data_IF_668368338662
#
_entry.id   IF_668368338662
#
_cell.length_a   1.000
_cell.length_b   1.000
_cell.length_c   1.000
_cell.angle_alpha   90.00
_cell.angle_beta   90.00
_cell.angle_gamma   90.00
#
_symmetry.space_group_name_H-M   'P 1'
#
loop_
_entity.id
_entity.type
_entity.pdbx_description
1 polymer ?
#
# COMPACT_ATOMS: atom_id res chain seq x y z
N UNK A 1 8.63 -4.07 -31.81
CA UNK A 1 7.40 -3.49 -31.97
C UNK A 1 6.50 -3.91 -33.38
N UNK A 2 6.85 -4.62 -34.05
CA UNK A 2 5.79 -5.04 -35.21
C UNK A 2 4.99 -5.92 -35.08
N UNK A 3 5.57 -6.93 -34.03
CA UNK A 3 4.90 -7.77 -33.74
C UNK A 3 4.00 -8.14 -32.03
N UNK A 4 4.29 -6.84 -31.12
CA UNK A 4 3.51 -6.70 -30.40
C UNK A 4 2.04 -5.39 -31.02
N UNK A 5 2.65 -4.59 -31.71
CA UNK A 5 1.52 -3.90 -32.19
C UNK A 5 0.41 -4.95 -32.97
N UNK A 6 0.66 -5.89 -33.62
CA UNK A 6 -0.10 -6.87 -34.41
C UNK A 6 -0.89 -7.07 -33.31
N UNK A 7 -0.06 -7.65 -32.10
CA UNK A 7 -0.86 -8.58 -30.83
C UNK A 7 -2.04 -7.45 -30.33
N UNK A 8 -1.66 -6.51 -30.08
CA UNK A 8 -2.20 -5.50 -29.72
C UNK A 8 -3.53 -4.96 -30.32
N UNK A 9 -3.05 -5.03 -32.04
CA UNK A 9 -4.51 -4.90 -32.42
C UNK A 9 -5.15 -6.28 -32.92
N UNK A 10 -4.75 -7.16 -32.67
CA UNK A 10 -5.78 -8.23 -32.70
C UNK A 10 -6.09 -8.63 -31.56
N UNK A 11 -5.88 -8.19 -30.37
CA UNK A 11 -6.36 -8.16 -29.35
C UNK A 11 -7.76 -7.55 -28.70
N UNK A 12 -7.24 -6.27 -29.54
CA UNK A 12 -8.00 -5.19 -29.66
C UNK A 12 -9.83 -5.55 -30.78
N UNK A 13 -9.17 -6.53 -31.71
CA UNK A 13 -10.37 -6.76 -32.79
C UNK A 13 -11.38 -7.89 -31.50
N UNK A 14 -10.56 -8.52 -31.23
CA UNK A 14 -11.19 -9.96 -30.60
C UNK A 14 -12.01 -9.00 -29.63
N UNK A 15 -11.84 -7.92 -29.29
CA UNK A 15 -12.77 -7.87 -27.74
C UNK A 15 -13.59 -6.61 -28.03
N UNK A 16 -13.52 -6.11 -29.83
CA UNK A 16 -14.98 -5.64 -30.22
C UNK A 16 -15.82 -6.60 -30.68
N UNK A 17 -15.39 -7.99 -31.19
CA UNK A 17 -16.28 -8.94 -31.91
C UNK A 17 -16.72 -10.03 -30.42
N UNK A 18 -16.20 -9.88 -29.33
CA UNK A 18 -17.03 -11.26 -28.51
C UNK A 18 -17.67 -10.53 -27.42
N UNK A 19 -19.19 -10.27 -28.21
CA UNK A 19 -20.60 -10.52 -27.34
C UNK A 19 -19.83 -10.82 -26.32
N UNK A 20 -20.68 -10.62 -24.78
CA UNK A 20 -20.66 -10.55 -23.67
C UNK A 20 -20.76 -12.18 -23.12
N UNK A 21 -19.81 -12.93 -23.03
CA UNK A 21 -20.03 -13.61 -22.46
C UNK A 21 -19.31 -13.85 -20.72
N UNK A 22 -20.47 -12.96 -20.09
CA UNK A 22 -20.32 -13.21 -18.57
C UNK A 22 -20.43 -14.67 -18.59
N UNK A 23 -19.47 -15.64 -17.97
CA UNK A 23 -19.48 -16.71 -17.25
C UNK A 23 -18.45 -17.86 -17.93
N UNK A 24 -17.23 -18.03 -16.92
CA UNK A 24 -16.42 -18.84 -17.42
C UNK A 24 -15.05 -18.69 -16.06
N UNK A 25 -15.13 -19.31 -15.56
CA UNK A 25 -13.81 -19.06 -14.73
C UNK A 25 -12.96 -20.27 -15.41
N UNK A 26 -12.04 -19.75 -16.31
CA UNK A 26 -10.91 -20.15 -17.09
C UNK A 26 -9.68 -19.29 -16.41
N UNK A 27 -8.71 -20.36 -15.70
CA UNK A 27 -7.49 -20.04 -15.06
C UNK A 27 -6.22 -19.48 -15.95
N UNK A 28 -6.76 -19.74 -17.13
CA UNK A 28 -5.27 -19.19 -18.35
C UNK A 28 -6.45 -17.44 -19.00
N UNK A 29 -6.68 -17.14 -18.25
CA UNK A 29 -7.55 -15.51 -18.61
C UNK A 29 -6.96 -14.81 -17.55
N UNK A 30 -6.35 -14.73 -16.87
CA UNK A 30 -5.81 -14.14 -15.19
C UNK A 30 -5.33 -12.93 -16.05
N UNK A 31 -3.89 -13.00 -16.81
CA UNK A 31 -3.38 -12.15 -17.42
C UNK A 31 -4.04 -10.86 -18.14
N UNK A 32 -5.12 -10.85 -18.38
CA UNK A 32 -5.86 -9.42 -18.96
C UNK A 32 -7.35 -9.72 -18.51
N UNK A 33 -7.50 -9.02 -17.28
CA UNK A 33 -8.64 -8.31 -17.58
C UNK A 33 -9.39 -7.49 -18.19
N UNK A 34 -10.40 -7.86 -19.23
CA UNK A 34 -10.37 -7.28 -20.44
C UNK A 34 -11.20 -6.05 -20.38
N UNK A 35 -12.08 -5.90 -18.58
CA UNK A 35 -12.27 -4.24 -17.83
C UNK A 35 -11.47 -3.14 -18.11
N UNK A 36 -9.66 -3.47 -17.63
CA UNK A 36 -9.17 -2.51 -17.28
C UNK A 36 -8.24 -1.87 -18.70
N UNK A 37 -8.34 -3.00 -20.02
CA UNK A 37 -7.55 -2.17 -21.13
C UNK A 37 -8.53 -1.75 -21.82
N UNK A 38 -10.13 -2.06 -21.80
CA UNK A 38 -11.11 -1.71 -23.25
C UNK A 38 -11.62 -0.51 -22.95
N UNK A 39 -11.46 0.06 -21.53
CA UNK A 39 -11.89 1.74 -21.51
C UNK A 39 -10.38 2.65 -21.87
N UNK A 40 -9.19 2.03 -21.35
CA UNK A 40 -7.76 2.50 -22.48
C UNK A 40 -7.74 2.81 -23.84
N UNK A 41 -8.39 1.69 -24.18
CA UNK A 41 -8.21 2.14 -25.61
C UNK A 41 -9.55 3.11 -26.44
N UNK A 42 -10.56 3.10 -25.81
CA UNK A 42 -11.70 3.79 -25.94
C UNK A 42 -12.07 5.29 -25.00
N UNK A 43 -11.94 5.24 -24.05
CA UNK A 43 -11.62 6.20 -23.60
C UNK A 43 -10.86 7.45 -23.52
N UNK A 44 -9.46 6.49 -23.85
CA UNK A 44 -8.59 8.14 -24.09
C UNK A 44 -8.53 7.99 -25.62
N UNK A 45 -8.49 9.14 -26.45
CA UNK A 45 -8.14 9.77 -27.36
C UNK A 45 -6.73 10.59 -27.45
N UNK A 46 -6.40 10.52 -26.40
CA UNK A 46 -4.88 11.38 -25.87
C UNK A 46 -4.03 10.66 -25.16
N UNK A 47 -3.10 10.35 -25.67
CA UNK A 47 -1.80 10.23 -25.09
C UNK A 47 -0.53 11.00 -24.34
N UNK A 48 -0.10 10.84 -23.22
CA UNK A 48 0.89 12.21 -22.52
C UNK A 48 2.02 11.20 -22.75
N UNK A 49 3.20 11.87 -23.38
CA UNK A 49 4.60 11.69 -23.73
C UNK A 49 5.48 11.88 -22.66
N UNK A 50 6.19 11.18 -22.04
CA UNK A 50 7.60 11.97 -21.77
C UNK A 50 8.29 11.20 -22.05
N UNK A 51 9.89 11.77 -22.34
CA UNK A 51 10.81 10.17 -22.39
C UNK A 51 11.90 10.20 -20.79
N UNK A 52 11.27 11.43 -20.40
CA UNK A 52 12.15 10.92 -18.95
C UNK A 52 10.83 9.78 -17.67
N UNK A 53 10.20 9.87 -18.35
CA UNK A 53 9.01 8.75 -17.75
C UNK A 53 8.23 7.78 -18.83
N UNK A 54 8.72 6.68 -19.13
CA UNK A 54 7.81 6.83 -20.44
C UNK A 54 7.06 5.76 -20.30
N UNK A 55 6.40 5.68 -18.76
CA UNK A 55 4.90 4.85 -18.38
C UNK A 55 4.31 5.73 -17.63
N UNK A 56 4.75 6.98 -18.05
CA UNK A 56 3.87 7.92 -17.36
C UNK A 56 2.06 8.08 -17.76
N UNK A 57 2.03 7.68 -19.35
CA UNK A 57 0.76 7.49 -19.62
C UNK A 57 -0.18 6.43 -19.12
N UNK A 58 0.34 5.16 -18.62
CA UNK A 58 -0.23 4.20 -18.30
C UNK A 58 -0.62 4.70 -16.81
N UNK A 59 0.31 5.75 -16.02
CA UNK A 59 0.33 5.97 -15.03
C UNK A 59 -0.59 6.86 -14.62
N UNK A 60 -1.45 7.98 -15.85
CA UNK A 60 -2.29 9.06 -15.40
C UNK A 60 -3.78 8.16 -15.82
N UNK A 61 -3.74 7.37 -17.14
CA UNK A 61 -4.55 6.24 -17.42
C UNK A 61 -5.17 5.56 -15.85
N UNK A 62 -4.62 4.96 -15.72
CA UNK A 62 -4.97 4.37 -14.35
C UNK A 62 -5.63 5.37 -13.04
N UNK A 63 -4.91 6.91 -13.09
CA UNK A 63 -5.74 7.28 -11.74
C UNK A 63 -6.86 7.74 -11.97
N UNK A 64 -7.22 7.62 -14.18
CA UNK A 64 -8.66 8.22 -14.08
C UNK A 64 -9.65 6.69 -14.05
N UNK A 65 -9.31 5.45 -14.14
CA UNK A 65 -10.10 4.16 -13.46
C UNK A 65 -10.30 3.69 -11.97
N UNK A 66 -9.38 4.71 -11.48
CA UNK A 66 -9.42 3.92 -9.94
C UNK A 66 -11.21 3.60 -9.51
N UNK A 67 -11.39 1.88 -9.60
CA UNK A 67 -12.73 1.40 -9.55
C UNK A 67 -12.23 1.20 -8.00
N UNK A 68 -12.40 1.34 -7.61
CA UNK A 68 -12.15 0.88 -5.64
C UNK A 68 -12.08 -0.47 -5.80
N UNK A 69 -10.75 -0.95 -5.53
CA UNK A 69 -9.87 -2.37 -5.09
C UNK A 69 -10.56 -2.83 -3.57
N UNK A 70 -11.63 -2.82 -3.48
CA UNK A 70 -12.04 -4.00 -2.25
C UNK A 70 -12.12 -4.88 -2.96
N UNK A 71 -11.31 -6.04 -3.22
CA UNK A 71 -11.11 -6.99 -3.62
C UNK A 71 -11.23 -7.61 -2.08
N UNK A 72 -12.64 -8.60 -2.52
CA UNK A 72 -13.13 -9.47 -1.45
C UNK A 72 -12.13 -10.50 -1.20
N UNK A 73 -11.53 -10.00 0.42
CA UNK A 73 -10.40 -10.66 0.86
C UNK A 73 -10.62 -11.77 1.57
N UNK A 74 -11.26 -13.12 0.99
CA UNK A 74 -12.31 -13.88 1.79
C UNK A 74 -11.15 -15.23 1.90
N UNK A 75 -10.01 -15.60 1.40
CA UNK A 75 -9.50 -16.63 1.34
C UNK A 75 -8.35 -16.48 1.28
N UNK A 76 -7.15 -15.62 0.76
CA UNK A 76 -5.85 -15.17 0.46
C UNK A 76 -5.40 -14.42 1.88
N UNK A 77 -4.08 -15.15 2.15
CA UNK A 77 -3.64 -14.68 3.27
C UNK A 77 -3.24 -13.09 2.98
N UNK A 78 -1.97 -12.13 3.42
CA UNK A 78 -1.49 -11.05 3.57
C UNK A 78 -1.05 -10.74 2.07
N UNK A 79 0.27 -12.07 1.68
CA UNK A 79 1.05 -12.52 1.13
C UNK A 79 0.25 -12.08 -0.74
N UNK A 80 -0.19 -11.34 -1.57
CA UNK A 80 -0.51 -11.09 -2.88
C UNK A 80 -0.01 -10.08 -3.70
N UNK A 81 0.10 -10.33 -4.82
CA UNK A 81 0.78 -9.98 -6.15
C UNK A 81 0.60 -8.13 -5.60
N UNK A 82 0.15 -7.44 -5.07
CA UNK A 82 0.49 -6.38 -4.83
C UNK A 82 1.47 -6.34 -3.56
N UNK A 83 1.32 -7.05 -2.92
CA UNK A 83 2.22 -6.84 -1.47
C UNK A 83 4.11 -7.30 -2.11
N UNK A 84 3.58 -8.63 -3.03
CA UNK A 84 4.83 -8.79 -3.68
C UNK A 84 5.96 -7.13 -4.78
N UNK A 85 4.85 -6.79 -5.10
CA UNK A 85 5.38 -5.58 -5.65
C UNK A 85 5.65 -4.39 -4.46
N UNK A 86 4.92 -4.29 -3.52
CA UNK A 86 5.59 -3.54 -2.89
C UNK A 86 6.65 -3.66 -2.08
N UNK A 87 7.06 -5.24 -1.75
CA UNK A 87 8.00 -6.18 -0.99
C UNK A 87 9.48 -5.48 -2.36
N UNK A 88 9.28 -5.56 -3.90
CA UNK A 88 9.78 -5.21 -5.02
C UNK A 88 10.76 -4.11 -4.75
N UNK A 89 10.27 -2.87 -4.46
CA UNK A 89 10.41 -1.76 -4.11
C UNK A 89 11.11 -1.13 -3.06
N UNK A 90 11.03 -2.29 -2.27
CA UNK A 90 12.58 -1.97 -1.05
C UNK A 90 13.46 -2.02 -0.85
N UNK A 91 14.06 -2.36 -2.49
CA UNK A 91 15.10 -2.52 -2.87
C UNK A 91 15.25 -2.31 -4.90
N UNK A 92 14.37 -2.17 -5.13
CA UNK A 92 14.68 -1.78 -6.93
C UNK A 92 13.62 -0.61 -7.20
N UNK A 93 14.02 0.76 -7.57
CA UNK A 93 13.41 1.41 -8.46
C UNK A 93 12.24 1.14 -9.59
N UNK A 94 11.52 2.08 -9.36
CA UNK A 94 10.35 1.72 -10.88
C UNK A 94 10.93 2.17 -11.95
N UNK A 95 12.07 3.05 -12.49
CA UNK A 95 12.86 2.91 -13.11
C UNK A 95 13.39 1.52 -13.27
N UNK A 96 14.05 0.44 -12.49
CA UNK A 96 14.43 -0.64 -13.02
C UNK A 96 13.39 -1.26 -13.40
N UNK A 97 12.28 -1.31 -12.37
CA UNK A 97 11.43 -2.28 -13.02
C UNK A 97 11.08 -2.51 -14.58
N UNK A 98 10.84 -1.57 -14.95
CA UNK A 98 10.47 -1.31 -16.20
C UNK A 98 11.19 -1.63 -16.94
N UNK A 99 12.64 -1.97 -16.62
CA UNK A 99 13.79 -2.82 -17.63
C UNK A 99 14.55 -4.72 -16.92
N UNK A 100 13.94 -4.57 -16.00
CA UNK A 100 13.80 -5.80 -15.49
C UNK A 100 13.43 -7.14 -16.38
N UNK A 101 13.74 -7.68 -16.66
CA UNK A 101 12.91 -8.90 -17.84
C UNK A 101 13.11 -9.91 -16.77
N UNK A 102 13.58 -10.07 -15.56
CA UNK A 102 13.12 -11.50 -14.91
C UNK A 102 11.98 -10.91 -13.94
N UNK A 103 11.31 -10.05 -14.15
CA UNK A 103 10.23 -9.13 -13.10
C UNK A 103 9.01 -10.14 -13.66
N UNK A 104 8.63 -10.93 -13.38
CA UNK A 104 6.66 -11.31 -13.49
C UNK A 104 5.73 -10.00 -14.03
N UNK A 105 5.35 -10.95 -14.68
CA UNK A 105 4.19 -9.32 -15.62
C UNK A 105 3.13 -9.29 -14.42
N UNK A 106 2.59 -9.94 -13.77
CA UNK A 106 1.96 -9.91 -12.88
C UNK A 106 2.47 -9.17 -11.34
N UNK A 107 3.56 -9.15 -11.19
CA UNK A 107 4.07 -7.90 -10.26
C UNK A 107 4.77 -6.57 -10.66
N UNK A 108 4.55 -7.05 -12.19
CA UNK A 108 4.95 -5.13 -13.04
C UNK A 108 3.57 -4.72 -12.98
N UNK A 109 2.33 -5.60 -13.33
CA UNK A 109 1.26 -5.24 -13.05
C UNK A 109 0.80 -4.18 -11.62
N UNK A 110 1.02 -5.19 -10.96
CA UNK A 110 0.87 -4.12 -9.93
C UNK A 110 1.55 -3.03 -9.06
N UNK A 111 2.58 -3.26 -10.03
CA UNK A 111 3.92 -1.85 -9.33
C UNK A 111 2.97 -0.63 -10.13
N UNK A 112 2.95 -0.67 -11.63
CA UNK A 112 2.56 0.34 -12.01
C UNK A 112 0.87 0.83 -11.49
N UNK A 113 -0.03 -0.41 -10.94
CA UNK A 113 -1.12 -0.03 -10.40
C UNK A 113 -0.76 0.99 -8.97
N UNK A 114 0.06 0.52 -7.96
CA UNK A 114 0.95 1.42 -7.01
C UNK A 114 1.59 2.60 -7.15
N UNK A 115 2.19 2.99 -7.96
CA UNK A 115 2.79 3.93 -8.82
C UNK A 115 1.73 4.76 -9.35
N UNK A 116 0.77 4.37 -9.54
CA UNK A 116 -0.43 5.33 -9.92
C UNK A 116 -1.44 5.38 -8.77
N UNK A 117 -1.67 4.80 -8.14
CA UNK A 117 -1.91 5.38 -6.87
C UNK A 117 -1.18 6.36 -6.10
N UNK A 118 -0.21 6.22 -6.33
CA UNK A 118 0.95 7.40 -4.94
C UNK A 118 1.15 8.25 -5.73
N UNK A 119 0.62 8.95 -7.26
CA UNK A 119 0.78 9.79 -7.65
C UNK A 119 -0.45 10.31 -7.64
N UNK A 120 -1.48 10.05 -7.76
CA UNK A 120 -2.74 10.21 -7.30
C UNK A 120 -3.30 10.36 -5.85
N UNK A 121 -2.34 9.54 -5.05
CA UNK A 121 -2.67 9.91 -3.51
C UNK A 121 -2.22 11.58 -3.26
N UNK A 122 -0.71 11.61 -4.12
CA UNK A 122 0.31 12.97 -3.51
C UNK A 122 -0.77 14.17 -4.20
N UNK A 123 -1.28 14.14 -5.21
CA UNK A 123 -2.05 15.29 -5.72
C UNK A 123 -3.41 15.40 -4.73
N UNK A 124 -4.12 14.25 -4.58
CA UNK A 124 -5.39 14.38 -3.69
C UNK A 124 -5.42 14.29 -2.09
N UNK A 125 -3.69 14.73 -1.71
CA UNK A 125 -3.77 14.86 -0.67
C UNK A 125 -3.37 16.27 -0.11
N UNK A 126 -3.64 17.21 -1.25
CA UNK A 126 -3.68 18.58 -1.17
C UNK A 126 -4.83 19.49 -1.47
N UNK A 127 -5.45 18.39 -2.67
CA UNK A 127 -6.96 18.85 -3.08
C UNK A 127 -8.20 17.85 -2.87
N UNK A 128 -9.35 18.09 -3.58
CA UNK A 128 -10.04 16.83 -3.29
C UNK A 128 -10.05 16.14 -4.69
N UNK A 129 -10.24 14.66 -4.40
CA UNK A 129 -10.89 14.08 -5.98
C UNK A 129 -11.50 14.49 -6.65
N UNK A 130 -12.72 14.89 -5.88
CA UNK A 130 -13.62 15.91 -7.05
C UNK A 130 -13.02 16.52 -8.09
N UNK A 131 -12.01 17.57 -7.31
CA UNK A 131 -11.99 18.82 -7.88
C UNK A 131 -10.78 18.20 -8.85
N UNK A 132 -9.97 17.29 -8.42
CA UNK A 132 -8.94 17.10 -9.30
C UNK A 132 -9.25 15.85 -10.86
N UNK A 133 -10.75 15.19 -10.04
CA UNK A 133 -11.26 14.36 -11.36
C UNK A 133 -11.45 15.22 -12.44
N UNK A 134 -12.88 16.66 -12.09
CA UNK A 134 -12.99 17.45 -13.23
C UNK A 134 -12.10 18.25 -13.79
N UNK A 135 -10.86 18.29 -13.08
CA UNK A 135 -9.79 18.93 -14.17
C UNK A 135 -9.31 17.98 -14.88
N UNK A 136 -8.57 16.63 -15.01
CA UNK A 136 -8.81 15.97 -15.77
C UNK A 136 -9.72 15.82 -16.77
N UNK A 137 -10.90 15.39 -16.46
CA UNK A 137 -11.82 15.47 -17.68
C UNK A 137 -12.14 16.82 -18.66
N UNK A 138 -11.58 18.16 -17.94
CA UNK A 138 -11.56 19.13 -18.86
C UNK A 138 -10.35 19.52 -19.57
N UNK A 139 -8.94 19.16 -18.79
CA UNK A 139 -7.86 18.91 -19.43
C UNK A 139 -7.89 17.84 -20.92
N UNK A 140 -8.43 16.71 -20.66
CA UNK A 140 -8.58 16.10 -21.96
C UNK A 140 -9.29 16.25 -22.25
N UNK A 141 -10.60 15.91 -22.60
CA UNK A 141 -11.54 16.82 -23.12
C UNK A 141 -11.79 18.26 -24.32
N UNK A 142 -10.53 19.21 -23.85
CA UNK A 142 -10.14 19.90 -24.91
C UNK A 142 -9.14 19.57 -25.38
N UNK A 143 -8.03 18.74 -25.15
CA UNK A 143 -7.14 17.97 -26.15
C UNK A 143 -7.39 16.67 -26.54
N UNK A 144 -8.68 16.31 -27.44
CA UNK A 144 -8.51 15.39 -28.16
C UNK A 144 -8.33 15.10 -29.19
N UNK A 145 -7.66 14.00 -29.58
CA UNK A 145 -6.75 12.98 -30.32
C UNK A 145 -5.25 14.47 -30.50
N UNK A 146 -4.78 14.54 -29.28
CA UNK A 146 -3.80 15.19 -29.02
C UNK A 146 -2.25 14.47 -28.81
N UNK A 147 -1.15 14.51 -28.54
CA UNK A 147 0.00 13.99 -27.95
C UNK A 147 0.22 15.17 -26.98
N UNK A 148 0.03 14.88 -25.65
CA UNK A 148 0.00 16.14 -24.40
C UNK A 148 1.95 15.46 -23.84
N UNK A 149 2.60 16.64 -23.95
CA UNK A 149 3.72 16.47 -23.02
C UNK A 149 3.49 16.16 -21.77
N UNK A 150 4.21 15.44 -20.69
CA UNK A 150 3.55 15.65 -19.81
C UNK A 150 4.35 16.87 -18.95
N UNK A 151 4.84 17.34 -19.10
CA UNK A 151 5.40 19.09 -18.58
C UNK A 151 4.03 19.64 -18.83
N UNK A 152 3.42 19.73 -19.42
CA UNK A 152 1.77 20.65 -20.28
C UNK A 152 1.18 20.37 -19.18
N UNK A 153 1.12 19.14 -18.50
CA UNK A 153 -0.02 18.00 -17.53
C UNK A 153 0.33 19.22 -16.20
N UNK A 154 2.12 18.78 -16.11
CA UNK A 154 2.17 19.28 -14.96
C UNK A 154 2.17 21.04 -14.71
N UNK A 155 2.45 21.67 -15.21
CA UNK A 155 2.31 22.87 -15.65
C UNK A 155 0.61 23.22 -15.45
N UNK A 156 0.05 23.07 -15.91
CA UNK A 156 -1.60 22.97 -15.82
C UNK A 156 -2.00 23.11 -14.36
N UNK A 157 -1.78 21.59 -13.60
CA UNK A 157 -1.86 21.05 -12.31
C UNK A 157 -0.80 22.28 -11.52
N UNK A 158 0.30 22.29 -11.58
CA UNK A 158 0.68 23.67 -11.01
C UNK A 158 -0.03 25.37 -10.72
N UNK A 159 -0.34 25.68 -11.88
CA UNK A 159 -0.80 26.63 -12.59
C UNK A 159 -2.48 26.91 -11.63
N UNK A 160 -2.87 25.68 -11.93
CA UNK A 160 -4.37 25.65 -11.14
C UNK A 160 -4.49 25.30 -9.40
N UNK A 161 -3.60 24.63 -9.09
CA UNK A 161 -3.58 23.99 -7.57
C UNK A 161 -2.44 24.31 -7.29
N UNK A 162 -1.27 25.23 -7.42
CA UNK A 162 0.05 25.07 -6.47
C UNK A 162 0.58 24.14 -6.60
N UNK A 163 0.28 23.04 -7.19
CA UNK A 163 0.84 21.61 -6.77
C UNK A 163 1.91 21.56 -7.99
N UNK A 164 3.34 21.15 -6.70
CA UNK A 164 4.47 20.95 -7.93
C UNK A 164 4.99 19.51 -7.72
N UNK A 165 4.59 18.75 -9.18
CA UNK A 165 4.74 17.59 -9.06
C UNK A 165 6.03 17.04 -9.30
N UNK A 166 7.05 18.16 -9.74
CA UNK A 166 8.87 17.77 -10.00
C UNK A 166 9.14 17.75 -8.68
N UNK A 167 8.58 18.34 -7.13
CA UNK A 167 8.70 18.10 -5.68
C UNK A 167 8.72 16.15 -5.86
N UNK A 168 7.53 15.79 -5.96
CA UNK A 168 7.83 13.97 -5.95
C UNK A 168 8.23 13.40 -7.04
N UNK A 169 7.84 13.82 -8.58
CA UNK A 169 7.84 12.60 -9.54
C UNK A 169 9.31 11.85 -9.61
N UNK A 170 10.37 12.64 -9.26
CA UNK A 170 11.74 12.50 -9.45
C UNK A 170 11.97 11.04 -8.66
N UNK A 171 11.71 11.14 -7.30
CA UNK A 171 11.70 10.38 -6.32
C UNK A 171 10.41 9.17 -6.36
N UNK A 172 9.68 9.31 -6.94
CA UNK A 172 8.53 8.47 -7.52
C UNK A 172 9.14 7.57 -8.73
N UNK A 173 10.02 8.04 -9.31
CA UNK A 173 10.28 7.32 -10.35
C UNK A 173 11.53 6.39 -9.79
N UNK A 174 12.59 7.09 -9.05
CA UNK A 174 13.94 6.59 -9.12
C UNK A 174 14.33 5.78 -7.81
N UNK A 175 13.26 6.42 -6.75
CA UNK A 175 13.15 5.77 -5.41
C UNK A 175 13.44 4.38 -5.34
N UNK A 176 15.12 3.42 -4.61
CA UNK A 176 14.92 2.15 -4.59
C UNK A 176 14.85 1.76 -3.43
N UNK A 177 14.27 2.32 -2.48
CA UNK A 177 13.66 2.19 -1.21
C UNK A 177 12.44 2.75 -0.71
N UNK A 178 11.71 2.26 0.68
CA UNK A 178 10.57 2.61 0.84
C UNK A 178 10.62 2.97 2.22
N UNK A 179 9.60 4.22 2.64
CA UNK A 179 9.30 4.92 3.89
C UNK A 179 9.05 3.64 4.70
N UNK A 180 9.42 3.87 5.84
CA UNK A 180 8.63 2.92 7.02
C UNK A 180 7.69 4.04 8.25
N UNK A 181 6.63 3.37 8.52
CA UNK A 181 5.88 3.97 9.23
C UNK A 181 5.27 3.22 10.52
N UNK A 182 5.22 4.38 11.28
CA UNK A 182 4.70 3.61 12.88
C UNK A 182 3.66 4.44 12.70
N UNK A 183 2.32 3.80 13.77
CA UNK A 183 1.60 3.98 13.78
C UNK A 183 0.88 3.87 14.99
N UNK A 184 0.62 4.54 15.74
CA UNK A 184 0.42 4.55 17.24
C UNK A 184 -1.12 5.33 17.71
N UNK A 185 -1.88 4.93 19.39
CA UNK A 185 -2.61 5.75 19.91
C UNK A 185 -3.72 6.31 18.96
N UNK A 186 -3.96 5.45 18.27
CA UNK A 186 -5.27 5.62 17.49
C UNK A 186 -6.96 5.11 18.15
N UNK A 187 -6.76 6.62 18.34
CA UNK A 187 -8.85 6.24 19.41
C UNK A 187 -9.68 7.36 18.77
N UNK A 188 -11.05 6.96 19.20
CA UNK A 188 -11.94 7.57 18.56
C UNK A 188 -12.49 8.18 19.67
N UNK A 189 -13.34 9.70 19.76
CA UNK A 189 -14.10 10.40 20.81
C UNK A 189 -14.94 10.89 20.59
N UNK A 190 -16.02 10.89 21.27
CA UNK A 190 -17.06 12.14 21.01
C UNK A 190 -16.97 13.70 21.28
N UNK A 191 -17.25 14.31 20.73
CA UNK A 191 -16.87 15.82 20.67
C UNK A 191 -18.29 16.45 20.64
N UNK A 192 -18.55 17.70 21.16
CA UNK A 192 -19.84 18.92 21.22
C UNK A 192 -19.31 19.62 19.88
N UNK A 193 -19.53 20.28 18.75
CA UNK A 193 -19.49 21.02 17.42
C UNK A 193 -20.84 21.33 17.27
N UNK A 194 -20.82 22.93 17.07
CA UNK A 194 -21.63 23.70 16.48
C UNK A 194 -23.67 22.85 17.55
N UNK A 195 -23.43 22.91 18.64
CA UNK A 195 -24.44 22.04 19.33
C UNK A 195 -24.95 20.77 18.88
N UNK A 196 -24.15 20.23 18.34
CA UNK A 196 -24.32 18.55 17.62
C UNK A 196 -23.35 18.00 18.37
N UNK A 197 -23.83 16.69 18.19
CA UNK A 197 -22.76 15.50 18.63
C UNK A 197 -21.80 14.99 17.23
N UNK A 198 -20.84 15.05 17.30
CA UNK A 198 -19.76 14.63 16.62
C UNK A 198 -18.39 13.86 17.12
N UNK A 199 -17.92 13.02 15.87
CA UNK A 199 -16.76 12.29 16.47
C UNK A 199 -15.68 12.62 15.97
N UNK A 200 -13.92 12.87 17.05
CA UNK A 200 -12.94 13.08 16.18
C UNK A 200 -12.34 11.69 16.71
N UNK A 201 -11.74 11.34 15.72
CA UNK A 201 -10.77 10.03 15.36
C UNK A 201 -9.33 11.04 15.30
N UNK A 202 -8.29 10.27 15.94
CA UNK A 202 -6.83 10.71 16.01
C UNK A 202 -5.94 9.65 16.34
N UNK A 203 -5.12 9.48 15.63
CA UNK A 203 -3.98 8.76 15.66
C UNK A 203 -2.47 9.67 14.90
N UNK A 204 -1.50 9.02 16.08
CA UNK A 204 -0.07 9.59 15.37
C UNK A 204 0.78 8.48 14.16
N UNK A 205 1.68 9.22 13.80
CA UNK A 205 2.51 8.62 12.88
C UNK A 205 3.63 8.91 12.55
N UNK A 206 5.05 8.13 12.35
CA UNK A 206 6.43 8.84 12.28
C UNK A 206 6.62 8.16 11.31
N UNK A 207 7.21 8.60 10.62
CA UNK A 207 8.19 8.66 9.07
C UNK A 207 9.59 8.91 9.30
N UNK A 208 10.05 7.56 10.23
CA UNK A 208 11.61 7.85 10.35
C UNK A 208 12.60 7.59 9.34
N UNK A 209 11.81 7.56 7.61
CA UNK A 209 13.17 7.57 6.68
C UNK A 209 13.33 9.02 6.29
N UNK A 210 14.16 8.74 5.25
CA UNK A 210 14.77 10.00 4.74
C UNK A 210 13.76 10.32 3.22
N UNK A 211 13.13 9.73 2.70
CA UNK A 211 11.89 10.00 1.99
C UNK A 211 10.68 10.27 2.52
N UNK A 212 9.78 11.14 1.67
CA UNK A 212 8.38 11.42 2.44
C UNK A 212 7.76 10.24 1.81
N UNK A 213 6.15 9.83 2.76
CA UNK A 213 5.52 8.77 2.96
C UNK A 213 4.13 9.34 2.78
N UNK A 214 3.25 8.80 1.66
CA UNK A 214 1.96 9.14 1.84
C UNK A 214 1.09 7.64 2.17
N UNK A 215 0.52 8.29 3.57
CA UNK A 215 -0.88 7.63 4.01
C UNK A 215 -2.29 7.75 3.33
N UNK A 216 -2.71 6.88 3.47
CA UNK A 216 -4.23 7.06 3.29
C UNK A 216 -5.21 6.52 4.79
N UNK A 217 -6.41 7.33 4.73
CA UNK A 217 -7.02 6.90 5.40
C UNK A 217 -8.88 6.65 5.03
N UNK A 218 -9.35 5.90 5.38
CA UNK A 218 -10.77 5.45 5.10
C UNK A 218 -11.56 5.27 6.38
N UNK A 219 -12.35 5.97 7.04
CA UNK A 219 -13.45 6.12 7.92
C UNK A 219 -14.71 5.12 7.45
N UNK A 220 -15.13 4.31 8.25
CA UNK A 220 -16.15 3.65 7.82
C UNK A 220 -17.41 4.14 9.11
N UNK A 221 -18.29 4.48 8.67
CA UNK A 221 -19.40 5.35 9.37
C UNK A 221 -20.66 4.04 9.64
N UNK A 222 -20.46 3.65 10.97
CA UNK A 222 -21.58 2.76 11.45
C UNK A 222 -22.76 3.24 11.13
N UNK A 223 -23.97 2.33 10.00
CA UNK A 223 -25.17 2.94 9.33
C UNK A 223 -26.13 1.68 10.31
N UNK A 224 -26.87 2.76 11.18
CA UNK A 224 -28.44 2.17 11.52
C UNK A 224 -28.99 1.59 10.56
N UNK A 225 -28.91 0.26 10.82
CA UNK A 225 -30.12 -0.50 9.95
C UNK A 225 -29.99 -0.38 8.07
N UNK A 226 -29.15 -0.08 7.07
CA UNK A 226 -29.14 -0.15 5.92
C UNK A 226 -27.73 0.16 5.66
N UNK A 227 -27.40 -1.04 4.34
CA UNK A 227 -26.08 -1.30 3.85
C UNK A 227 -25.72 -0.02 3.12
N UNK A 228 -25.38 1.40 2.99
CA UNK A 228 -24.77 2.30 2.74
C UNK A 228 -23.74 2.53 3.94
N UNK A 229 -22.92 2.01 3.79
CA UNK A 229 -21.21 2.91 4.24
C UNK A 229 -20.89 3.86 3.33
N UNK A 230 -21.12 4.94 4.16
CA UNK A 230 -20.34 5.82 3.92
C UNK A 230 -18.86 5.96 4.45
N UNK A 231 -17.86 5.95 3.26
CA UNK A 231 -16.50 6.25 3.41
C UNK A 231 -15.98 7.32 2.94
N UNK A 232 -15.08 8.11 4.16
CA UNK A 232 -14.55 9.17 4.05
C UNK A 232 -13.40 8.74 3.58
N UNK A 233 -12.68 9.27 2.48
CA UNK A 233 -11.35 8.84 2.04
C UNK A 233 -10.35 10.29 2.10
N UNK A 234 -9.23 9.99 2.69
CA UNK A 234 -8.49 11.20 2.72
C UNK A 234 -6.69 10.60 2.86
N UNK A 235 -5.91 11.52 2.21
CA UNK A 235 -4.57 11.14 2.03
C UNK A 235 -3.92 12.42 2.71
N UNK A 236 -2.95 11.94 2.87
CA UNK A 236 -1.72 12.72 4.23
C UNK A 236 -0.23 12.53 3.73
N UNK A 237 0.69 13.67 3.44
CA UNK A 237 2.13 13.41 3.25
C UNK A 237 2.39 13.73 4.43
N UNK A 238 3.35 12.47 4.90
CA UNK A 238 3.97 12.62 5.84
C UNK A 238 5.82 12.98 5.74
N UNK A 239 6.55 14.07 5.98
CA UNK A 239 7.60 14.04 5.29
C UNK A 239 8.76 13.10 6.29
N UNK A 240 9.42 13.40 5.41
CA UNK A 240 10.91 12.76 5.76
C UNK A 240 11.71 13.02 7.29
N UNK A 241 11.39 12.20 8.27
CA UNK A 241 12.34 12.54 9.43
C UNK A 241 10.97 13.15 10.49
N UNK A 242 10.23 12.95 10.33
CA UNK A 242 8.86 13.98 10.81
C UNK A 242 7.86 13.18 11.56
N UNK A 243 7.19 13.30 12.77
CA UNK A 243 5.92 12.83 13.02
C UNK A 243 4.65 13.86 13.36
N UNK A 244 3.59 13.35 12.97
CA UNK A 244 2.46 13.97 12.96
C UNK A 244 1.01 13.33 13.75
N UNK A 245 0.64 14.45 14.39
CA UNK A 245 -1.04 14.12 15.27
C UNK A 245 -1.61 14.18 13.86
N UNK A 246 -2.65 12.85 13.67
CA UNK A 246 -4.00 13.39 12.58
C UNK A 246 -5.07 13.07 13.44
N UNK A 247 -5.62 14.61 13.33
CA UNK A 247 -6.89 14.42 13.84
C UNK A 247 -8.44 14.82 12.62
N UNK A 248 -9.32 13.78 12.68
CA UNK A 248 -10.63 13.81 11.28
C UNK A 248 -11.46 13.90 12.64
N UNK A 249 -12.56 14.70 11.92
CA UNK A 249 -13.84 14.97 12.68
C UNK A 249 -15.29 14.54 11.83
N UNK A 250 -15.79 13.36 12.05
CA UNK A 250 -17.22 12.98 11.61
C UNK A 250 -17.79 13.30 12.04
N UNK A 251 -19.03 13.64 11.43
CA UNK A 251 -20.64 14.11 11.44
C UNK A 251 -21.11 12.29 12.38
N UNK A 252 -20.41 11.59 11.48
CA UNK A 252 -21.51 9.82 12.11
C UNK A 252 -20.76 9.04 12.90
N UNK A 253 -20.88 8.42 13.59
CA UNK A 253 -20.23 7.49 15.05
C UNK A 253 -19.34 6.53 13.72
N UNK A 254 -18.09 6.47 14.20
CA UNK A 254 -17.13 5.59 13.20
C UNK A 254 -17.01 4.32 13.77
N UNK A 255 -17.00 3.35 12.87
CA UNK A 255 -17.26 1.92 13.31
C UNK A 255 -15.66 1.40 13.04
N UNK A 256 -15.03 1.77 12.69
CA UNK A 256 -13.91 1.57 12.55
C UNK A 256 -12.70 2.65 11.59
N UNK A 257 -11.59 2.70 11.59
CA UNK A 257 -10.33 3.37 10.43
C UNK A 257 -9.60 2.77 9.68
N UNK A 258 -9.20 2.70 8.56
CA UNK A 258 -7.75 1.68 7.71
C UNK A 258 -7.22 3.07 7.58
N UNK A 259 -6.29 2.75 7.68
CA UNK A 259 -4.83 3.07 7.66
C UNK A 259 -4.28 2.47 6.58
N UNK A 260 -3.83 3.03 5.51
CA UNK A 260 -3.45 2.28 4.43
C UNK A 260 -1.76 3.43 4.32
N UNK A 261 -0.56 2.41 4.43
CA UNK A 261 0.99 3.39 4.31
C UNK A 261 1.06 3.22 2.86
N UNK A 262 0.44 2.61 1.96
CA UNK A 262 0.23 2.48 0.67
C UNK A 262 2.18 1.45 -0.11
N UNK A 263 2.49 2.69 -0.44
CA UNK A 263 4.21 2.20 -0.69
C UNK A 263 5.22 2.18 0.54
N UNK A 264 5.40 1.55 1.11
CA UNK A 264 5.73 1.35 2.39
C UNK A 264 6.51 0.09 2.84
N UNK A 265 7.43 -0.07 3.68
CA UNK A 265 8.08 -1.41 4.46
C UNK A 265 6.66 -1.69 5.17
N UNK A 266 5.84 -1.54 5.49
CA UNK A 266 5.04 -2.42 6.10
C UNK A 266 4.08 -3.20 5.80
N UNK A 267 4.35 -4.51 6.73
CA UNK A 267 3.54 -5.50 6.07
C UNK A 267 2.45 -6.03 7.17
N UNK A 268 1.49 -5.80 6.98
CA UNK A 268 0.83 -5.47 5.67
C UNK A 268 0.91 -4.34 5.86
N UNK A 269 0.57 -3.05 4.34
CA UNK A 269 0.02 -2.21 4.21
C UNK A 269 -1.03 -1.44 4.43
N UNK A 270 -1.80 -1.90 5.57
CA UNK A 270 -3.27 -1.81 5.50
C UNK A 270 -3.25 -2.29 7.46
N UNK A 271 -3.81 -1.14 8.04
CA UNK A 271 -4.07 -1.11 9.68
C UNK A 271 -5.46 -1.43 9.47
N UNK A 272 -6.38 -1.92 10.18
CA UNK A 272 -7.48 -1.84 10.28
C UNK A 272 -7.83 -1.74 11.95
N UNK A 273 -8.13 -0.30 12.16
CA UNK A 273 -9.11 -0.25 14.05
C UNK A 273 -10.31 -0.30 13.75
N UNK A 274 -10.61 -0.87 14.89
CA UNK A 274 -12.13 -1.04 14.95
C UNK A 274 -12.62 -0.19 16.22
N UNK A 275 -13.88 0.78 16.32
CA UNK A 275 -13.94 1.47 17.54
C UNK A 275 -15.46 0.87 18.07
N UNK A 276 -15.32 -0.29 19.02
CA UNK A 276 -16.65 -1.20 19.79
C UNK A 276 -17.12 -0.24 20.49
N UNK A 277 -16.25 0.69 21.76
CA UNK A 277 -17.30 1.56 22.11
C UNK A 277 -16.46 3.27 22.23
N UNK A 278 -17.31 4.20 21.65
CA UNK A 278 -16.87 5.62 21.83
C UNK A 278 -17.82 6.22 22.96
N UNK A 279 -17.29 5.88 24.19
CA UNK A 279 -18.10 6.26 25.43
C UNK A 279 -17.40 7.76 26.44
N UNK A 280 -15.99 8.41 26.18
CA UNK A 280 -15.42 9.42 26.25
C UNK A 280 -15.87 10.57 25.40
N UNK A 281 -16.60 11.54 25.96
CA UNK A 281 -16.82 13.25 25.47
C UNK A 281 -15.38 13.91 25.88
N UNK A 282 -14.51 14.64 24.94
CA UNK A 282 -13.92 15.41 25.05
C UNK A 282 -13.96 16.95 24.33
N UNK A 283 -13.21 17.82 24.89
CA UNK A 283 -13.10 19.23 24.57
C UNK A 283 -12.58 19.71 23.46
N UNK A 284 -11.96 18.83 22.94
CA UNK A 284 -10.72 19.49 22.20
C UNK A 284 -11.53 18.90 21.13
N UNK A 285 -11.72 19.92 20.07
CA UNK A 285 -12.72 20.25 18.73
C UNK A 285 -11.69 20.29 17.46
N UNK A 286 -10.50 20.24 17.56
CA UNK A 286 -9.33 20.87 16.54
C UNK A 286 -9.61 19.17 15.60
N UNK A 287 -9.55 19.63 14.24
CA UNK A 287 -8.80 18.67 13.30
C UNK A 287 -7.82 18.97 12.09
N UNK A 288 -7.22 18.25 11.64
CA UNK A 288 -5.68 18.67 10.64
C UNK A 288 -4.92 17.95 11.41
N UNK A 289 -3.43 18.34 10.63
CA UNK A 289 -2.58 17.65 10.79
C UNK A 289 -1.20 18.41 11.53
N UNK A 290 -0.81 17.63 13.16
CA UNK A 290 0.09 18.79 13.84
C UNK A 290 1.21 18.19 13.67
N UNK A 291 2.07 18.63 14.07
CA UNK A 291 4.28 18.26 14.15
C UNK A 291 3.91 17.90 15.74
N UNK A 292 4.41 16.64 15.75
CA UNK A 292 4.49 15.60 17.53
C UNK A 292 5.76 15.26 17.43
N UNK A 293 6.72 15.91 18.81
CA UNK A 293 8.06 15.06 18.91
C UNK A 293 8.13 13.45 18.42
N UNK A 294 9.23 13.18 17.27
CA UNK A 294 9.22 11.69 17.38
C UNK A 294 9.39 10.55 18.45
N UNK A 295 9.86 11.01 19.49
CA UNK A 295 10.08 10.62 20.49
C UNK A 295 9.24 9.73 21.40
N UNK A 296 8.02 9.94 20.79
CA UNK A 296 6.85 9.97 21.52
C UNK A 296 6.20 8.31 21.29
N UNK A 297 7.47 7.83 19.87
CA UNK A 297 7.66 6.29 19.05
C UNK A 297 8.31 5.55 19.79
N UNK A 298 9.34 6.09 20.63
CA UNK A 298 10.67 5.56 20.91
C UNK A 298 10.08 4.33 21.94
N UNK A 299 10.52 3.25 21.69
CA UNK A 299 10.31 2.31 23.01
C UNK A 299 10.27 2.38 24.51
N UNK A 300 9.25 2.03 25.24
CA UNK A 300 9.69 1.92 26.74
C UNK A 300 11.24 1.88 27.23
N UNK A 301 11.65 2.66 27.53
CA UNK A 301 13.11 2.49 28.31
C UNK A 301 13.37 1.08 29.35
N UNK A 302 12.49 0.90 29.80
CA UNK A 302 12.25 -0.97 30.59
C UNK A 302 11.34 -1.90 29.73
N UNK A 303 11.64 -2.02 28.47
CA UNK A 303 11.03 -2.93 27.97
C UNK A 303 12.12 -3.32 27.20
N UNK A 304 12.50 -4.76 26.97
CA UNK A 304 13.12 -5.15 26.26
C UNK A 304 12.18 -6.36 24.68
N UNK A 305 11.73 -5.57 23.75
CA UNK A 305 11.19 -6.41 22.76
C UNK A 305 12.30 -7.10 21.61
N UNK A 306 12.08 -8.26 21.44
CA UNK A 306 12.91 -8.50 20.22
C UNK A 306 11.80 -9.42 19.39
N UNK A 307 11.67 -9.27 18.54
CA UNK A 307 11.18 -9.71 17.59
C UNK A 307 11.50 -10.46 16.27
N UNK A 308 10.99 -11.41 15.43
CA UNK A 308 11.70 -12.41 14.65
C UNK A 308 12.45 -11.38 13.22
N UNK A 309 12.06 -10.28 12.97
CA UNK A 309 12.41 -9.25 12.35
C UNK A 309 13.89 -8.62 12.74
N UNK A 310 14.03 -8.49 13.87
CA UNK A 310 15.33 -8.24 14.68
C UNK A 310 16.30 -8.56 14.88
N UNK A 311 17.55 -7.97 14.75
CA UNK A 311 19.14 -8.54 14.51
C UNK A 311 19.59 -9.43 15.64
N UNK A 312 18.37 -9.46 16.74
CA UNK A 312 18.29 -10.26 18.35
C UNK A 312 18.36 -11.77 18.07
N UNK A 313 17.28 -11.74 16.59
CA UNK A 313 16.70 -12.74 16.28
C UNK A 313 17.37 -14.14 15.61
N UNK A 314 17.25 -15.48 15.85
CA UNK A 314 17.76 -16.00 14.50
C UNK A 314 17.16 -17.42 14.52
N UNK A 315 16.79 -18.48 13.89
CA UNK A 315 16.74 -20.09 13.46
C UNK A 315 18.14 -20.48 13.33
N UNK A 316 17.97 -21.63 14.26
CA UNK A 316 19.16 -22.43 14.30
C UNK A 316 18.68 -23.81 13.70
N UNK A 317 18.88 -23.84 12.49
CA UNK A 317 18.48 -25.12 11.58
C UNK A 317 19.50 -26.36 12.54
N UNK A 318 19.07 -27.59 12.71
CA UNK A 318 19.86 -29.37 12.73
C UNK A 318 20.94 -29.38 11.74
N UNK A 319 22.53 -29.59 11.36
CA UNK A 319 22.84 -29.81 10.39
C UNK A 319 22.44 -31.22 9.72
N UNK A 320 20.82 -31.49 9.20
CA UNK A 320 20.77 -32.53 8.31
C UNK A 320 21.08 -32.10 7.17
N UNK A 321 21.82 -33.19 6.55
CA UNK A 321 22.34 -33.33 5.23
C UNK A 321 21.57 -32.89 4.35
N UNK A 322 22.15 -32.11 3.67
CA UNK A 322 20.94 -31.32 2.23
C UNK A 322 20.76 -33.15 1.25
N UNK A 323 20.10 -33.47 1.30
CA UNK A 323 19.00 -34.00 0.36
C UNK A 323 20.05 -33.53 -1.06
N UNK A 324 20.60 -34.10 -1.90
CA UNK A 324 21.02 -33.70 -3.28
C UNK A 324 19.88 -33.22 -3.82
N UNK A 325 18.43 -33.55 -3.69
CA UNK A 325 17.50 -32.76 -4.06
C UNK A 325 17.10 -31.68 -4.19
N UNK A 326 17.55 -30.87 -3.02
CA UNK A 326 17.17 -29.65 -2.37
C UNK A 326 18.31 -28.87 -3.61
N UNK A 327 19.21 -29.39 -4.02
CA UNK A 327 20.61 -28.76 -4.92
C UNK A 327 19.63 -28.35 -6.37
N UNK A 328 18.37 -29.11 -6.90
CA UNK A 328 17.74 -29.09 -8.09
C UNK A 328 16.24 -27.85 -7.85
N UNK A 329 16.32 -28.15 -6.35
CA UNK A 329 14.63 -26.76 -6.01
C UNK A 329 15.20 -25.60 -6.83
N UNK A 330 14.44 -24.77 -7.50
CA UNK A 330 14.77 -23.26 -7.72
C UNK A 330 14.26 -22.67 -6.11
N UNK A 331 15.54 -21.64 -6.53
CA UNK A 331 15.46 -21.20 -4.54
C UNK A 331 14.27 -20.27 -5.30
N UNK A 332 13.20 -20.56 -4.14
CA UNK A 332 12.52 -19.69 -4.06
C UNK A 332 12.65 -18.60 -3.23
N UNK A 333 12.60 -17.07 -3.79
CA UNK A 333 13.57 -16.05 -3.18
C UNK A 333 12.19 -15.33 -2.63
N UNK A 334 10.99 -15.83 -2.48
CA UNK A 334 10.07 -15.36 -1.31
C UNK A 334 10.77 -15.07 0.07
N UNK A 335 10.45 -14.17 0.42
CA UNK A 335 11.11 -14.20 2.31
C UNK A 335 9.70 -14.37 3.24
N UNK A 336 8.69 -13.72 2.96
CA UNK A 336 7.41 -14.06 3.33
C UNK A 336 6.29 -15.31 2.52
N UNK A 337 5.47 -16.01 3.09
CA UNK A 337 4.65 -16.63 2.33
C UNK A 337 3.56 -16.52 3.38
N UNK A 338 2.05 -17.00 2.92
CA UNK A 338 1.14 -16.69 3.44
C UNK A 338 0.89 -18.73 4.37
N UNK A 339 -0.09 -18.18 5.51
CA UNK A 339 0.08 -18.86 6.57
C UNK A 339 -0.74 -20.47 5.96
N UNK A 340 -0.44 -21.28 6.10
CA UNK A 340 -1.53 -22.85 5.62
C UNK A 340 -1.92 -23.68 6.42
N UNK A 341 -2.53 -23.31 7.72
CA UNK A 341 -2.92 -24.60 8.20
C UNK A 341 -2.57 -25.73 8.12
N UNK A 342 -3.04 -26.62 7.45
CA UNK A 342 -2.79 -27.37 6.49
C UNK A 342 -1.63 -28.05 5.58
N UNK A 343 -0.70 -27.25 5.60
CA UNK A 343 1.17 -26.98 5.66
C UNK A 343 2.41 -26.78 6.94
N UNK A 344 2.65 -27.62 6.88
CA UNK A 344 3.78 -27.64 8.12
C UNK A 344 5.13 -28.00 7.58
N UNK A 345 5.85 -26.63 6.95
CA UNK A 345 7.46 -26.48 6.44
C UNK A 345 7.92 -27.48 7.64
N UNK A 346 9.38 -28.05 6.62
CA UNK A 346 9.96 -28.78 7.20
C UNK A 346 11.78 -28.08 7.65
N UNK A 347 11.29 -26.72 7.10
CA UNK A 347 12.30 -25.99 7.53
C UNK A 347 11.83 -24.62 8.02
N UNK A 348 12.32 -24.12 9.00
CA UNK A 348 12.16 -22.58 9.08
C UNK A 348 11.59 -21.45 8.29
N UNK A 349 10.40 -21.32 8.13
CA UNK A 349 9.19 -20.38 6.92
C UNK A 349 9.12 -19.02 7.51
N UNK A 350 9.77 -17.52 6.92
CA UNK A 350 8.71 -16.69 7.44
C UNK A 350 7.47 -16.68 6.84
N UNK A 351 6.50 -16.46 7.99
CA UNK A 351 5.00 -16.16 7.09
C UNK A 351 4.50 -14.40 7.57
N UNK A 352 3.63 -14.17 7.08
CA UNK A 352 3.20 -12.44 7.47
C UNK A 352 1.53 -13.22 7.38
N UNK A 353 1.15 -12.25 8.39
CA UNK A 353 -0.33 -12.74 9.06
C UNK A 353 -0.67 -11.35 9.89
N UNK A 354 -2.14 -11.05 9.66
CA UNK A 354 -2.50 -9.33 10.34
C UNK A 354 -2.48 -9.78 11.91
N UNK A 355 -2.61 -11.24 12.20
CA UNK A 355 -2.26 -11.52 13.66
C UNK A 355 -1.03 -12.09 14.46
N UNK A 356 -0.11 -11.55 13.26
CA UNK A 356 1.75 -11.55 13.94
C UNK A 356 1.90 -10.58 14.65
N UNK A 357 2.68 -10.62 15.87
CA UNK A 357 3.40 -9.55 15.98
C UNK A 357 4.01 -8.68 15.32
N UNK A 358 4.52 -7.62 15.23
CA UNK A 358 5.15 -6.64 14.69
C UNK A 358 5.17 -5.04 15.03
N UNK A 359 6.25 -4.08 14.93
CA UNK A 359 5.74 -2.85 14.95
C UNK A 359 5.44 -1.99 13.60
N UNK A 360 6.13 -2.96 11.99
CA UNK A 360 5.97 -2.34 10.79
C UNK A 360 5.92 -3.74 9.87
N UNK A 361 6.44 -5.19 10.22
CA UNK A 361 5.99 -6.21 9.37
C UNK A 361 5.85 -7.27 10.66
N UNK A 362 4.10 -7.19 10.74
CA UNK A 362 3.53 -8.37 10.99
C UNK A 362 3.90 -9.68 10.54
N UNK A 363 5.33 -10.54 11.05
CA UNK A 363 5.04 -11.50 10.88
C UNK A 363 5.94 -12.45 11.60
N UNK A 364 6.14 -13.96 11.24
CA UNK A 364 6.28 -15.37 12.43
C UNK A 364 7.49 -16.05 11.54
N UNK A 365 8.22 -17.04 11.89
CA UNK A 365 8.72 -17.99 11.79
C UNK A 365 8.20 -19.39 12.28
N UNK A 366 7.71 -20.28 11.14
CA UNK A 366 7.23 -21.44 12.08
C UNK A 366 7.58 -22.72 11.60
N UNK A 367 7.73 -24.12 11.54
CA UNK A 367 7.89 -25.36 10.88
C UNK A 367 7.50 -26.46 11.67
N UNK A 368 7.30 -27.28 11.31
CA UNK A 368 6.80 -28.73 11.43
C UNK A 368 7.39 -28.76 13.00
N UNK A 369 6.98 -29.59 13.82
CA UNK A 369 7.77 -30.47 14.85
C UNK A 369 8.35 -31.35 14.59
N UNK A 370 9.84 -31.08 15.58
CA UNK A 370 10.92 -32.13 15.62
C UNK A 370 10.97 -32.46 16.47
N UNK A 371 12.41 -33.58 16.47
CA UNK A 371 12.96 -34.48 17.26
C UNK A 371 13.15 -32.94 18.61
N UNK A 372 13.36 -31.95 18.48
CA UNK A 372 13.92 -30.91 19.82
C UNK A 372 15.21 -30.16 18.84
N UNK A 373 16.16 -30.69 17.25
CA UNK A 373 16.95 -30.57 17.28
C UNK A 373 16.93 -28.67 16.62
N UNK A 374 15.95 -28.68 16.26
CA UNK A 374 15.97 -26.89 15.61
C UNK A 374 15.63 -26.26 16.90
N UNK A 375 15.73 -24.88 17.06
CA UNK A 375 15.63 -23.95 17.66
C UNK A 375 15.41 -22.71 17.38
N UNK A 376 15.48 -21.69 18.08
CA UNK A 376 15.39 -20.03 17.95
C UNK A 376 15.87 -19.25 19.10
N UNK A 377 16.88 -18.40 18.97
CA UNK A 377 17.47 -18.26 19.82
C UNK A 377 17.09 -16.46 19.16
N UNK A 378 16.61 -15.61 20.96
CA UNK A 378 16.94 -14.10 21.04
C UNK A 378 18.01 -13.59 21.90
N UNK A 379 18.76 -12.47 20.83
CA UNK A 379 20.14 -12.33 21.89
C UNK A 379 20.05 -10.85 21.76
N UNK A 380 20.54 -9.94 23.22
CA UNK A 380 19.81 -8.81 23.83
C UNK A 380 21.17 -8.36 24.27
N UNK A 381 21.34 -6.96 24.08
CA UNK A 381 22.23 -6.55 25.78
C UNK A 381 21.69 -5.86 26.47
N UNK A 382 21.54 -6.32 27.51
CA UNK A 382 20.54 -5.63 28.95
C UNK A 382 21.51 -4.20 29.34
N UNK A 383 20.95 -3.64 28.97
CA UNK A 383 21.00 -2.27 29.15
C UNK A 383 21.93 -1.49 30.78
N UNK A 384 21.27 -2.64 32.10
CA UNK A 384 21.61 -1.77 33.17
C UNK A 384 21.26 -3.33 33.86
N UNK A 385 21.75 -3.35 34.97
CA UNK A 385 22.05 -4.39 35.74
C UNK A 385 20.63 -4.48 36.38
N UNK A 386 19.94 -5.69 36.54
CA UNK A 386 18.79 -5.37 37.53
C UNK A 386 17.89 -7.09 37.36
N UNK A 387 16.68 -6.92 38.00
CA UNK A 387 16.09 -7.96 38.07
C UNK A 387 14.91 -7.52 36.37
N UNK A 388 15.15 -8.52 35.66
CA UNK A 388 14.10 -8.75 34.99
C UNK A 388 13.14 -9.91 34.60
N UNK A 389 12.05 -9.39 34.05
CA UNK A 389 10.75 -10.63 34.20
C UNK A 389 10.45 -11.36 32.78
#
# INVERSE_FOLDING_TARGET
ETEQNISLFNRFVSSLTSENSQNGWNPDNKLINKSNITPMLFGHTNYISSPEYPVIDIAVNNMMNTSSDQGFRFWGGIINDKQRANLYLESHSFETAIGDTELKPEIFYELLKLKSAALNNYITSQITQEDFNKFLKAFFTSRQFQNIPFDTLRYEIEKRFGIRLSDFIDTWYTASHTPTIYIKDVDANQIVLDEFTKYQIKFKVNNPSDIDAIISTEVMQGGGGGMSFETEKKNYIIPAGEAREIKIISDERPANISINTNISHNLPTSHNFNFSKIDNTISDTTSGIYPINPDVFKPNPNEIIIDNEDPGFRTIASNNRHKLKDLFKKKDDEKYKNFMPWWMPSQWTAIAADYCYGETINSAVYKNKGSGANAVEWKTEIPKDGYYE
#
